data_IF_852172135360
#
_entry.id   IF_852172135360
#
_cell.length_a   1.000
_cell.length_b   1.000
_cell.length_c   1.000
_cell.angle_alpha   90.00
_cell.angle_beta   90.00
_cell.angle_gamma   90.00
#
_symmetry.space_group_name_H-M   'P 1'
#
loop_
_entity.id
_entity.type
_entity.pdbx_description
1 polymer ?
#
# COMPACT_ATOMS: atom_id res chain seq x y z
N UNK A 1 -48.01 -6.99 24.30
CA UNK A 1 -48.70 -7.52 23.53
C UNK A 1 -48.06 -5.97 22.30
N UNK A 2 -47.06 -5.80 21.70
CA UNK A 2 -46.82 -4.42 21.08
C UNK A 2 -45.94 -4.70 19.78
N UNK A 3 -46.74 -4.53 18.65
CA UNK A 3 -46.82 -5.26 17.25
C UNK A 3 -45.36 -3.79 16.47
N UNK A 4 -44.53 -4.69 16.11
CA UNK A 4 -43.40 -4.09 15.07
C UNK A 4 -43.83 -3.75 14.02
N UNK A 5 -43.74 -2.35 13.42
CA UNK A 5 -44.34 -2.30 11.65
C UNK A 5 -43.08 -2.01 11.23
N UNK A 6 -43.08 -2.64 9.70
CA UNK A 6 -42.18 -2.98 8.70
C UNK A 6 -41.67 -1.46 8.58
N UNK A 7 -40.54 -1.52 8.20
CA UNK A 7 -40.09 -0.19 7.40
C UNK A 7 -39.78 -0.09 5.82
N UNK A 8 -40.24 0.66 4.96
CA UNK A 8 -40.58 0.21 3.60
C UNK A 8 -39.30 0.83 3.13
N UNK A 9 -38.60 0.16 2.41
CA UNK A 9 -37.15 0.81 1.05
C UNK A 9 -37.97 1.28 0.37
N UNK A 10 -37.65 2.60 -0.09
CA UNK A 10 -38.18 3.21 -1.36
C UNK A 10 -37.42 2.93 -2.25
N UNK A 11 -37.71 2.53 -3.62
CA UNK A 11 -37.00 2.56 -4.64
C UNK A 11 -36.78 4.02 -5.54
N UNK A 12 -35.80 4.24 -5.78
CA UNK A 12 -35.41 5.72 -6.88
C UNK A 12 -35.47 5.11 -8.43
N UNK A 13 -36.49 5.64 -9.38
CA UNK A 13 -36.26 6.08 -10.54
C UNK A 13 -34.89 5.96 -11.57
N UNK A 14 -35.01 4.47 -12.45
CA UNK A 14 -33.90 4.49 -13.40
C UNK A 14 -33.92 5.81 -14.11
N UNK A 15 -33.18 7.08 -14.74
CA UNK A 15 -33.52 7.57 -15.55
C UNK A 15 -32.09 7.32 -16.81
N UNK A 16 -33.19 6.67 -17.89
CA UNK A 16 -32.24 7.13 -19.27
C UNK A 16 -31.84 8.40 -19.75
N UNK A 17 -30.81 7.93 -20.16
CA UNK A 17 -30.23 9.25 -20.81
C UNK A 17 -29.75 8.74 -22.52
N UNK A 18 -30.81 8.28 -23.62
CA UNK A 18 -29.95 8.26 -24.98
C UNK A 18 -29.43 9.57 -25.37
N UNK A 19 -28.40 9.45 -26.12
CA UNK A 19 -27.79 10.50 -26.84
C UNK A 19 -27.50 10.12 -28.20
N UNK A 20 -28.20 10.85 -29.25
CA UNK A 20 -28.19 10.31 -30.79
C UNK A 20 -26.54 10.09 -31.30
N UNK A 21 -26.20 8.74 -32.06
CA UNK A 21 -25.04 9.47 -33.02
C UNK A 21 -25.24 9.93 -34.10
N UNK A 22 -24.23 10.55 -34.42
CA UNK A 22 -23.98 10.78 -35.96
C UNK A 22 -22.89 10.56 -36.54
N UNK A 23 -23.39 9.57 -37.46
CA UNK A 23 -22.05 8.99 -38.45
C UNK A 23 -21.48 10.02 -39.33
N UNK A 24 -20.31 10.01 -39.52
CA UNK A 24 -19.36 10.74 -40.67
C UNK A 24 -18.80 9.98 -40.76
N UNK A 25 -18.37 9.42 -42.22
CA UNK A 25 -17.44 8.27 -43.14
C UNK A 25 -16.73 9.18 -43.62
N UNK A 26 -16.32 8.85 -44.75
CA UNK A 26 -14.68 8.83 -44.38
C UNK A 26 -13.50 9.59 -45.49
N UNK A 27 -12.39 10.14 -44.94
CA UNK A 27 -11.75 10.25 -45.72
C UNK A 27 -10.84 9.32 -45.98
N UNK A 28 -9.82 8.89 -46.61
CA UNK A 28 -8.95 7.97 -47.56
C UNK A 28 -7.10 8.49 -46.65
N UNK A 29 -6.72 7.55 -46.57
CA UNK A 29 -4.99 8.24 -46.21
C UNK A 29 -4.28 8.48 -47.62
N UNK A 30 -3.56 9.14 -47.80
CA UNK A 30 -2.26 9.33 -48.16
C UNK A 30 -1.03 8.34 -47.43
N UNK A 31 -0.50 7.71 -48.60
CA UNK A 31 1.07 6.76 -48.22
C UNK A 31 2.11 7.83 -47.58
N UNK A 32 2.12 7.99 -46.34
CA UNK A 32 3.15 8.41 -45.65
C UNK A 32 4.34 7.59 -45.67
N UNK A 33 5.78 7.96 -46.00
CA UNK A 33 6.90 7.38 -45.97
C UNK A 33 7.52 7.18 -44.45
N UNK A 34 7.82 6.39 -44.14
CA UNK A 34 8.41 5.69 -43.12
C UNK A 34 10.12 6.44 -41.99
N UNK A 35 8.76 6.71 -40.99
CA UNK A 35 10.06 7.53 -40.29
C UNK A 35 9.95 6.70 -39.15
N UNK A 36 11.60 5.67 -39.11
CA UNK A 36 11.72 4.67 -37.83
C UNK A 36 10.93 5.18 -36.69
N UNK A 37 10.22 4.57 -36.06
CA UNK A 37 10.15 4.99 -34.84
C UNK A 37 11.58 5.33 -33.42
N UNK A 38 11.38 6.40 -33.26
CA UNK A 38 12.67 6.26 -32.04
C UNK A 38 12.72 5.25 -30.84
N UNK A 39 13.59 4.91 -30.90
CA UNK A 39 14.24 3.69 -29.38
C UNK A 39 13.21 4.29 -28.71
N UNK A 40 12.38 3.57 -27.41
CA UNK A 40 12.26 3.78 -26.86
C UNK A 40 13.01 4.08 -25.26
N UNK A 41 13.48 5.96 -25.42
CA UNK A 41 14.60 6.57 -24.23
C UNK A 41 14.91 5.62 -22.96
N UNK A 42 15.67 5.08 -22.81
CA UNK A 42 16.30 4.57 -21.30
C UNK A 42 15.01 5.47 -20.47
N UNK A 43 14.14 4.78 -19.74
CA UNK A 43 13.83 5.30 -18.71
C UNK A 43 14.44 6.03 -17.33
N UNK A 44 14.41 6.87 -17.72
CA UNK A 44 15.85 7.92 -16.43
C UNK A 44 15.52 7.80 -15.00
N UNK A 45 16.32 6.63 -14.79
CA UNK A 45 16.31 6.56 -13.40
C UNK A 45 16.06 7.53 -12.49
N UNK A 46 15.50 8.09 -11.52
CA UNK A 46 15.29 8.77 -11.05
C UNK A 46 17.07 8.91 -10.37
N UNK A 47 17.75 10.26 -11.25
CA UNK A 47 19.14 10.54 -10.33
C UNK A 47 19.18 10.86 -8.74
N UNK A 48 19.70 9.91 -8.30
CA UNK A 48 20.35 9.98 -6.45
C UNK A 48 20.74 11.12 -6.73
N UNK A 49 20.51 12.63 -6.08
CA UNK A 49 21.26 13.62 -5.93
C UNK A 49 22.52 13.10 -5.04
N UNK A 50 23.62 13.84 -5.27
CA UNK A 50 25.14 13.12 -5.25
C UNK A 50 25.30 12.91 -3.70
N UNK A 51 25.62 11.40 -3.57
CA UNK A 51 25.97 11.01 -2.77
C UNK A 51 24.65 10.07 -1.57
N UNK A 52 23.67 10.00 -2.11
CA UNK A 52 22.41 9.01 -1.38
C UNK A 52 22.76 7.85 -2.34
N UNK A 53 23.72 6.49 -2.22
CA UNK A 53 23.24 4.72 -2.72
C UNK A 53 21.77 4.79 -2.23
N UNK A 54 20.94 4.27 -3.18
CA UNK A 54 19.81 3.65 -2.66
C UNK A 54 19.48 2.43 -1.90
N UNK A 55 19.38 3.10 -0.47
CA UNK A 55 18.94 1.89 0.56
C UNK A 55 18.32 0.34 -0.19
N UNK A 56 18.38 -0.71 0.45
CA UNK A 56 18.08 -2.07 0.30
C UNK A 56 16.27 -1.85 0.94
N UNK A 57 15.79 -0.65 0.75
CA UNK A 57 14.20 -1.11 1.31
C UNK A 57 13.50 -0.39 0.31
N UNK A 58 12.30 -1.06 0.42
CA UNK A 58 11.12 -1.20 -0.41
C UNK A 58 9.59 -0.29 0.49
N UNK A 59 9.01 0.53 -0.29
CA UNK A 59 8.03 1.10 0.91
C UNK A 59 6.45 0.95 0.73
N UNK A 60 5.53 0.41 1.96
CA UNK A 60 4.42 0.05 1.41
C UNK A 60 3.11 0.90 2.23
N UNK A 61 2.24 2.05 1.80
CA UNK A 61 1.01 1.59 3.16
C UNK A 61 0.16 0.75 3.01
N UNK A 62 -0.68 0.31 4.07
CA UNK A 62 -2.02 -0.70 4.11
C UNK A 62 -3.23 0.19 3.61
N UNK A 63 -3.88 -0.45 3.38
CA UNK A 63 -5.07 -0.18 2.28
C UNK A 63 -6.23 0.78 3.41
N UNK A 64 -5.67 0.88 4.51
CA UNK A 64 -6.36 1.45 5.39
C UNK A 64 -5.95 2.89 5.32
N UNK A 65 -7.36 3.77 4.70
CA UNK A 65 -7.32 5.27 5.38
C UNK A 65 -7.26 6.04 6.64
N UNK A 66 -7.47 5.05 7.00
CA UNK A 66 -7.56 5.10 8.59
C UNK A 66 -6.27 5.01 9.72
N UNK A 67 -5.47 4.41 8.64
CA UNK A 67 -3.91 3.70 9.07
C UNK A 67 -2.90 4.64 8.84
N UNK A 68 -2.37 6.01 9.17
CA UNK A 68 -1.67 7.10 8.59
C UNK A 68 -0.10 6.07 9.10
N UNK A 69 -0.19 5.52 8.65
CA UNK A 69 1.47 4.38 8.57
C UNK A 69 2.28 4.14 6.74
N UNK A 70 3.22 4.13 7.48
CA UNK A 70 4.34 3.77 6.09
C UNK A 70 5.07 2.39 7.18
N UNK A 71 5.05 1.39 6.25
CA UNK A 71 5.98 0.49 6.38
C UNK A 71 7.40 0.61 5.07
N UNK A 72 7.94 0.32 6.04
CA UNK A 72 9.40 -0.33 5.05
C UNK A 72 9.53 -1.94 5.59
N UNK A 73 10.43 -2.56 4.17
CA UNK A 73 11.06 -3.54 3.96
C UNK A 73 12.57 -3.57 3.90
N UNK A 74 13.55 -4.38 4.33
CA UNK A 74 14.80 -4.62 3.81
C UNK A 74 14.16 -5.88 2.95
N UNK A 75 14.73 -5.20 1.01
CA UNK A 75 14.88 -6.27 0.41
C UNK A 75 15.49 -7.80 0.47
N UNK A 76 16.78 -7.52 1.08
CA UNK A 76 17.51 -8.74 1.02
C UNK A 76 17.07 -9.86 2.47
N UNK A 77 16.62 -8.68 3.87
CA UNK A 77 16.36 -9.27 4.80
C UNK A 77 15.14 -9.88 5.55
N UNK A 78 14.23 -9.29 4.85
CA UNK A 78 12.76 -8.89 5.12
C UNK A 78 12.56 -8.59 6.35
N UNK A 79 13.29 -7.82 7.14
CA UNK A 79 13.33 -6.73 8.43
C UNK A 79 12.01 -5.98 8.10
N UNK A 80 10.78 -5.63 8.64
CA UNK A 80 10.10 -5.26 8.63
C UNK A 80 10.09 -3.67 9.41
N UNK A 81 9.55 -2.39 9.45
CA UNK A 81 9.64 -1.43 10.50
C UNK A 81 8.29 -1.05 10.22
N UNK A 82 7.52 0.28 10.52
CA UNK A 82 6.74 1.13 10.37
C UNK A 82 6.84 2.27 11.12
N UNK A 83 6.35 3.39 10.78
CA UNK A 83 6.19 5.03 11.08
C UNK A 83 5.07 5.38 11.10
N UNK A 84 4.70 6.19 12.01
CA UNK A 84 3.11 6.94 11.46
C UNK A 84 3.77 8.60 11.47
N UNK A 85 2.92 9.24 10.95
CA UNK A 85 2.84 10.49 10.99
C UNK A 85 1.85 11.19 12.18
N UNK A 86 1.62 11.89 13.47
CA UNK A 86 1.59 12.35 14.30
C UNK A 86 0.96 13.54 14.58
N UNK A 87 -0.04 14.25 14.82
CA UNK A 87 0.50 15.81 15.22
C UNK A 87 -0.46 15.64 16.42
N UNK A 88 0.47 16.13 17.81
CA UNK A 88 0.15 16.25 18.83
C UNK A 88 -0.75 17.19 19.07
N UNK A 89 -1.89 16.88 20.10
CA UNK A 89 -2.98 18.63 20.23
C UNK A 89 -2.51 19.60 20.55
N UNK A 90 -2.52 20.56 19.63
CA UNK A 90 -2.07 22.07 20.23
C UNK A 90 -0.70 22.27 19.41
N UNK A 91 -0.23 21.00 18.61
CA UNK A 91 0.72 21.38 17.87
C UNK A 91 1.01 22.11 16.68
N UNK A 92 1.45 22.79 15.91
CA UNK A 92 1.32 23.23 14.46
C UNK A 92 2.50 22.21 13.69
N UNK A 93 3.43 21.55 14.09
CA UNK A 93 4.38 21.04 13.52
C UNK A 93 4.09 19.30 13.85
N UNK A 94 3.90 18.68 13.21
CA UNK A 94 3.54 17.69 13.42
C UNK A 94 5.43 16.42 13.55
N UNK A 95 5.01 15.31 14.15
CA UNK A 95 5.99 14.63 14.23
C UNK A 95 5.83 13.15 13.50
N UNK A 96 6.94 12.49 13.47
CA UNK A 96 7.07 11.52 12.94
C UNK A 96 7.40 9.85 13.83
N UNK A 97 6.47 9.24 14.36
CA UNK A 97 6.57 8.63 15.40
C UNK A 97 6.87 6.49 14.54
N UNK A 98 8.36 6.08 15.08
CA UNK A 98 8.43 4.61 14.15
C UNK A 98 8.23 3.81 15.46
N UNK A 99 7.54 2.43 15.21
CA UNK A 99 7.44 1.43 16.59
C UNK A 99 8.48 1.12 16.44
N UNK A 100 9.02 0.22 17.74
CA UNK A 100 9.95 -1.01 17.62
C UNK A 100 9.42 -2.17 17.50
N UNK A 101 10.55 -3.39 17.12
CA UNK A 101 10.10 -3.95 16.16
C UNK A 101 9.54 -5.07 17.47
N UNK A 102 9.37 -6.06 17.29
CA UNK A 102 8.84 -7.57 17.53
C UNK A 102 9.85 -8.16 16.56
N UNK A 103 10.49 -9.58 17.33
CA UNK A 103 11.21 -9.85 16.73
C UNK A 103 10.62 -11.13 15.30
N UNK A 104 9.57 -11.13 15.58
CA UNK A 104 9.12 -11.57 14.40
C UNK A 104 8.90 -10.64 13.42
N UNK A 105 8.78 -9.44 13.07
CA UNK A 105 8.93 -8.34 12.21
C UNK A 105 11.01 -8.02 11.61
N UNK A 106 11.72 -9.00 12.92
CA UNK A 106 13.21 -8.73 13.02
C UNK A 106 13.42 -9.45 11.23
N UNK A 107 14.77 -9.69 11.00
CA UNK A 107 15.37 -10.08 10.15
C UNK A 107 14.88 -11.91 9.85
N UNK A 108 14.48 -12.28 8.39
CA UNK A 108 14.20 -13.31 7.78
C UNK A 108 15.24 -14.45 7.33
N UNK A 109 14.94 -15.05 7.04
CA UNK A 109 15.79 -16.18 6.11
C UNK A 109 16.40 -14.75 4.85
N UNK A 110 17.69 -15.41 4.60
CA UNK A 110 18.10 -14.22 3.05
C UNK A 110 16.93 -14.69 1.92
N UNK A 111 16.39 -13.54 1.14
CA UNK A 111 15.66 -13.79 0.14
C UNK A 111 15.48 -12.03 -0.57
N UNK A 112 14.41 -12.35 -1.53
CA UNK A 112 14.19 -11.00 -2.23
C UNK A 112 12.90 -10.92 -1.44
N UNK A 113 12.44 -10.13 -1.03
CA UNK A 113 11.32 -9.20 -0.65
C UNK A 113 10.56 -7.91 -0.81
N UNK A 114 9.11 -7.67 -0.23
CA UNK A 114 8.67 -6.99 -1.02
C UNK A 114 7.09 -6.80 -0.16
N UNK A 115 6.79 -5.15 -0.63
CA UNK A 115 5.83 -5.28 0.56
C UNK A 115 4.44 -5.02 -0.25
N UNK A 116 3.02 -5.99 -0.65
CA UNK A 116 1.90 -5.70 -0.51
C UNK A 116 0.80 -5.25 -0.19
N UNK A 117 0.12 -4.25 -0.43
CA UNK A 117 -0.83 -4.39 -0.27
C UNK A 117 -2.07 -4.58 -0.69
N UNK A 118 -3.00 -5.05 0.00
CA UNK A 118 -4.68 -5.41 -0.30
C UNK A 118 -5.29 -4.57 -0.76
N UNK A 119 -6.81 -4.43 -1.38
CA UNK A 119 -7.51 -3.71 -1.57
C UNK A 119 -8.94 -3.68 -0.24
N UNK A 120 -8.59 -4.58 0.91
CA UNK A 120 -9.13 -4.37 1.73
C UNK A 120 -8.93 -3.31 2.62
N UNK A 121 -10.16 -1.97 2.65
CA UNK A 121 -10.15 -0.92 2.93
C UNK A 121 -10.08 -1.14 4.94
N UNK A 122 -9.93 -1.88 5.58
CA UNK A 122 -10.37 -1.98 6.85
C UNK A 122 -8.86 -2.57 7.29
N UNK A 123 -8.17 -3.06 6.69
CA UNK A 123 -7.00 -3.85 6.75
C UNK A 123 -5.60 -2.34 7.10
N UNK A 124 -5.42 -2.84 8.45
CA UNK A 124 -4.06 -1.77 8.65
C UNK A 124 -2.85 -2.18 8.55
N UNK A 125 -2.46 -3.73 8.22
CA UNK A 125 -1.35 -4.54 8.00
C UNK A 125 -1.01 -4.10 6.44
N UNK A 126 0.43 -5.03 6.08
CA UNK A 126 0.58 -5.19 5.11
C UNK A 126 1.44 -6.02 4.87
N UNK A 127 0.89 -7.30 3.55
CA UNK A 127 2.06 -8.21 2.96
C UNK A 127 3.08 -8.24 3.22
N UNK A 128 4.46 -8.77 3.81
CA UNK A 128 5.46 -9.38 3.52
C UNK A 128 5.89 -10.32 2.88
N UNK A 129 6.29 -10.52 1.65
CA UNK A 129 6.28 -11.36 0.73
C UNK A 129 7.49 -11.60 0.18
N UNK A 130 8.26 -13.27 0.30
CA UNK A 130 9.70 -13.37 -0.37
C UNK A 130 9.14 -13.90 -1.59
N UNK A 131 9.95 -12.93 -2.87
CA UNK A 131 9.24 -13.06 -3.90
C UNK A 131 10.22 -14.52 -4.82
N UNK A 132 11.92 -15.05 -3.84
CA UNK A 132 11.90 -15.98 -4.65
C UNK A 132 11.42 -17.65 -3.69
N UNK A 133 10.84 -17.31 -2.83
CA UNK A 133 9.87 -18.54 -1.99
C UNK A 133 8.72 -18.58 -2.10
N UNK A 134 8.08 -17.60 -2.48
CA UNK A 134 6.65 -17.52 -2.63
C UNK A 134 5.77 -16.94 -0.91
N UNK A 135 7.07 -17.42 0.00
CA UNK A 135 6.16 -17.04 1.39
C UNK A 135 5.94 -15.72 1.28
N UNK A 136 4.82 -15.79 2.40
CA UNK A 136 3.72 -14.67 2.69
C UNK A 136 3.74 -14.22 4.35
N UNK A 137 3.61 -13.15 4.93
CA UNK A 137 3.23 -13.09 6.31
C UNK A 137 2.79 -11.80 6.36
N UNK A 138 1.45 -11.18 7.09
CA UNK A 138 1.08 -9.63 7.30
C UNK A 138 1.89 -9.22 8.41
N UNK A 139 2.54 -7.89 8.28
CA UNK A 139 3.13 -7.24 8.93
C UNK A 139 2.18 -6.26 9.25
N UNK A 140 1.84 -5.86 11.11
CA UNK A 140 1.04 -4.85 11.61
C UNK A 140 1.45 -4.24 12.92
N UNK A 141 1.52 -3.82 13.00
CA UNK A 141 1.57 -2.66 14.57
C UNK A 141 0.00 -2.82 15.52
N UNK A 142 0.47 -3.49 16.75
CA UNK A 142 -0.57 -4.42 17.82
C UNK A 142 0.25 -3.68 18.92
N UNK A 143 -0.26 -3.62 20.37
CA UNK A 143 0.27 -3.67 21.43
C UNK A 143 0.98 -4.86 22.04
N UNK A 144 2.21 -4.57 22.32
CA UNK A 144 2.22 -5.98 22.44
C UNK A 144 2.90 -5.83 24.54
N UNK A 145 3.37 -6.89 24.91
CA UNK A 145 3.22 -6.66 26.59
C UNK A 145 4.50 -5.64 26.67
N UNK A 146 5.01 -5.50 27.54
CA UNK A 146 6.38 -4.22 27.80
C UNK A 146 7.23 -4.86 28.98
N UNK A 147 8.33 -4.93 29.03
CA UNK A 147 9.04 -5.54 30.44
C UNK A 147 8.89 -4.61 31.16
N UNK A 148 8.46 -4.90 32.34
CA UNK A 148 7.77 -3.97 33.31
C UNK A 148 6.40 -3.41 33.70
N UNK A 149 6.31 -4.20 32.82
CA UNK A 149 4.23 -3.66 33.23
C UNK A 149 3.68 -2.73 31.81
N UNK A 150 2.78 -2.99 31.62
CA UNK A 150 1.79 -2.27 30.64
C UNK A 150 2.02 -2.72 29.60
N UNK A 151 1.57 -1.90 28.00
CA UNK A 151 1.68 -2.57 26.95
C UNK A 151 2.49 -1.60 25.71
N UNK A 152 2.66 -1.62 24.74
CA UNK A 152 3.67 -0.70 23.80
C UNK A 152 3.61 -1.33 22.79
N UNK A 153 3.18 -0.23 21.65
CA UNK A 153 2.75 -0.53 20.09
C UNK A 153 3.86 -0.78 19.20
N UNK A 154 3.87 -2.19 18.82
CA UNK A 154 4.74 -2.54 18.19
C UNK A 154 4.99 -3.41 17.06
N UNK A 155 6.03 -3.39 15.39
CA UNK A 155 5.29 -4.15 14.79
C UNK A 155 5.50 -5.61 14.68
N UNK A 156 4.95 -6.37 14.41
CA UNK A 156 4.57 -7.99 14.81
C UNK A 156 4.32 -8.29 12.85
N UNK A 157 4.89 -9.50 12.91
CA UNK A 157 4.48 -10.47 11.51
C UNK A 157 3.98 -11.35 12.29
N UNK A 158 2.71 -12.32 11.18
CA UNK A 158 2.13 -13.49 11.24
C UNK A 158 3.32 -14.59 11.02
N UNK A 159 3.73 -15.78 11.01
CA UNK A 159 4.50 -16.72 10.80
C UNK A 159 4.20 -17.17 9.20
N UNK A 160 5.18 -16.89 8.54
CA UNK A 160 5.26 -17.23 7.12
C UNK A 160 4.24 -18.28 6.32
N UNK A 161 3.79 -18.50 5.66
CA UNK A 161 3.51 -19.64 5.31
C UNK A 161 3.22 -19.42 3.39
N UNK A 162 2.98 -20.69 2.46
CA UNK A 162 3.11 -20.43 0.96
C UNK A 162 1.10 -20.50 0.82
#
# INVERSE_FOLDING_TARGET
MTAAAPSAYAQAPAGGNESPSTATSPAEPAPSTGQGAPDPAPSAAAEAGPGMEPGPYVFGSPPSAQANRLYSVNVRTGEVSACQFERPEGSVIGVTKCFPRDSSAGPSETGTYDLISTRYSGETGIFRVNAETGQMSVCYVRDMPKEGGGTEPSVVCTKASH
#
